data_IF_486381574864
#
_entry.id   IF_486381574864
#
_cell.length_a   1.000
_cell.length_b   1.000
_cell.length_c   1.000
_cell.angle_alpha   90.00
_cell.angle_beta   90.00
_cell.angle_gamma   90.00
#
_symmetry.space_group_name_H-M   'P 1'
#
loop_
_entity.id
_entity.type
_entity.pdbx_description
1 polymer ?
#
# COMPACT_ATOMS: atom_id res chain seq x y z
N UNK A 1 -10.40 21.74 -21.90
CA UNK A 1 -10.10 21.02 -20.42
C UNK A 1 -10.84 21.59 -19.44
N UNK A 2 -11.85 20.91 -19.29
CA UNK A 2 -12.55 21.36 -18.06
C UNK A 2 -11.59 21.16 -16.84
N UNK A 3 -11.66 22.27 -16.14
CA UNK A 3 -10.69 22.35 -15.04
C UNK A 3 -11.73 21.50 -13.69
N UNK A 4 -10.57 20.63 -13.45
CA UNK A 4 -11.11 19.45 -12.73
C UNK A 4 -11.29 20.24 -11.14
N UNK A 5 -12.10 20.17 -10.51
CA UNK A 5 -12.12 21.30 -9.16
C UNK A 5 -11.71 20.08 -8.39
N UNK A 6 -10.34 19.99 -8.22
CA UNK A 6 -9.96 18.84 -7.05
C UNK A 6 -10.42 20.09 -5.48
N UNK A 7 -10.82 19.27 -4.88
CA UNK A 7 -10.92 18.83 -3.48
C UNK A 7 -9.79 18.46 -2.46
N UNK A 8 -9.09 19.71 -1.82
CA UNK A 8 -7.85 18.98 -0.91
C UNK A 8 -8.29 18.67 0.31
N UNK A 9 -7.55 17.61 1.42
CA UNK A 9 -7.59 17.74 2.83
C UNK A 9 -7.46 19.07 3.54
N UNK A 10 -8.24 19.74 4.42
CA UNK A 10 -8.47 20.30 5.21
C UNK A 10 -7.29 20.54 5.85
N UNK A 11 -6.48 19.98 6.36
CA UNK A 11 -5.21 19.62 6.86
C UNK A 11 -4.01 19.71 6.35
N UNK A 12 -4.12 19.73 4.70
CA UNK A 12 -3.04 20.63 3.60
C UNK A 12 -3.06 21.72 3.39
N UNK A 13 -4.30 22.57 3.46
CA UNK A 13 -4.70 23.65 2.70
C UNK A 13 -3.66 24.75 3.51
N UNK A 14 -3.02 24.81 4.54
CA UNK A 14 -2.13 26.17 4.86
C UNK A 14 -0.88 25.54 5.67
N UNK A 15 0.40 25.30 4.71
CA UNK A 15 1.70 24.87 5.24
C UNK A 15 2.07 25.45 6.83
N UNK A 16 2.44 24.51 7.63
CA UNK A 16 2.83 24.56 8.84
C UNK A 16 4.59 25.94 8.85
N UNK A 17 4.13 26.71 9.59
CA UNK A 17 5.43 27.62 10.03
C UNK A 17 6.92 27.66 9.37
N UNK A 18 7.35 26.20 10.21
CA UNK A 18 8.41 25.63 9.92
C UNK A 18 8.91 24.96 8.38
N UNK A 19 7.66 24.88 8.04
CA UNK A 19 8.33 24.35 6.50
C UNK A 19 8.20 26.17 5.46
N UNK A 20 9.51 26.20 5.41
CA UNK A 20 10.04 27.81 5.33
C UNK A 20 11.54 27.56 4.66
N UNK A 21 11.85 28.48 4.19
CA UNK A 21 12.94 28.91 3.21
C UNK A 21 14.05 28.20 3.97
N UNK A 22 14.19 28.35 5.32
CA UNK A 22 15.33 27.88 6.43
C UNK A 22 15.32 26.04 5.99
N UNK A 23 13.88 25.61 6.47
CA UNK A 23 13.85 23.94 6.08
C UNK A 23 14.13 23.66 4.88
N UNK A 24 14.10 24.08 3.58
CA UNK A 24 14.34 23.98 2.46
C UNK A 24 15.26 24.01 1.81
N UNK A 25 16.28 25.12 2.60
CA UNK A 25 18.03 25.07 2.05
C UNK A 25 18.49 23.79 2.93
N UNK A 26 18.02 23.58 4.20
CA UNK A 26 18.77 22.46 5.29
C UNK A 26 18.46 21.17 3.99
N UNK A 27 17.06 20.80 3.70
CA UNK A 27 16.86 19.70 2.92
C UNK A 27 18.20 19.86 1.60
N UNK A 28 17.90 20.66 0.98
CA UNK A 28 18.78 20.92 -0.36
C UNK A 28 19.89 21.20 -0.37
N UNK A 29 20.53 21.42 1.30
CA UNK A 29 22.14 21.27 1.73
C UNK A 29 22.77 20.07 1.65
N UNK A 30 21.97 19.23 2.34
CA UNK A 30 21.91 17.72 2.86
C UNK A 30 22.03 16.52 1.44
N UNK A 31 21.11 16.98 0.71
CA UNK A 31 20.58 16.19 -0.52
C UNK A 31 22.04 16.73 -1.28
N UNK A 32 22.24 18.32 -2.10
CA UNK A 32 23.33 17.91 -2.98
C UNK A 32 24.63 17.96 -2.33
N UNK A 33 24.51 17.70 -1.19
CA UNK A 33 26.13 17.78 -0.37
C UNK A 33 27.17 19.12 -0.49
N UNK A 34 25.89 20.17 -0.84
CA UNK A 34 26.87 21.39 -0.78
C UNK A 34 26.13 22.43 0.23
N UNK A 35 27.40 23.23 0.88
CA UNK A 35 27.18 24.05 1.54
C UNK A 35 26.15 25.49 1.42
N UNK A 36 26.61 25.89 0.04
CA UNK A 36 26.55 26.95 -0.55
C UNK A 36 24.67 26.74 -1.35
N UNK A 37 23.44 26.93 -0.56
CA UNK A 37 22.58 26.70 -1.44
C UNK A 37 21.79 27.86 -0.94
N UNK A 38 21.23 29.01 -1.22
CA UNK A 38 20.21 29.90 -1.44
C UNK A 38 19.14 30.06 -2.04
N UNK A 39 18.32 30.22 -1.24
CA UNK A 39 16.48 29.74 -1.38
C UNK A 39 16.32 30.87 -2.30
N UNK A 40 16.13 31.22 -3.16
CA UNK A 40 14.96 32.56 -3.45
C UNK A 40 13.87 32.64 -4.21
N UNK A 41 13.02 31.70 -4.01
CA UNK A 41 11.48 31.56 -3.98
C UNK A 41 11.31 30.27 -4.03
N UNK A 42 10.10 29.91 -3.41
CA UNK A 42 9.34 28.73 -2.89
C UNK A 42 8.21 28.80 -2.99
N UNK A 43 7.32 27.86 -3.48
CA UNK A 43 5.80 27.85 -3.38
C UNK A 43 5.72 26.65 -2.62
N UNK A 44 4.93 26.56 -1.66
CA UNK A 44 4.00 25.46 -0.78
C UNK A 44 2.85 25.32 -1.28
N UNK A 45 2.45 23.71 -1.91
CA UNK A 45 0.61 23.66 -2.10
C UNK A 45 0.34 22.19 -1.69
N UNK A 46 -1.12 21.73 -1.78
CA UNK A 46 -1.15 20.37 -1.10
C UNK A 46 -0.93 19.33 -2.50
N UNK A 47 -0.11 18.45 -2.08
CA UNK A 47 0.52 17.34 -2.76
C UNK A 47 -0.86 16.62 -3.48
N UNK A 48 -2.03 16.14 -2.33
CA UNK A 48 -2.26 15.11 -3.13
C UNK A 48 -4.40 15.69 -2.33
N UNK A 49 -4.97 15.28 -3.29
CA UNK A 49 -6.99 15.33 -3.86
C UNK A 49 -7.04 14.48 -2.54
N UNK A 50 -7.98 15.11 -2.10
CA UNK A 50 -9.41 13.84 -0.88
C UNK A 50 -9.27 12.88 -1.40
N UNK A 51 -8.96 11.92 -0.55
CA UNK A 51 -9.27 10.26 -0.51
C UNK A 51 -7.91 9.89 -1.51
N UNK A 52 -6.76 10.34 -1.80
CA UNK A 52 -5.32 9.60 -2.13
C UNK A 52 -4.96 9.20 -1.29
N UNK A 53 -4.71 9.59 0.25
CA UNK A 53 -4.24 8.90 1.26
C UNK A 53 -5.03 9.59 2.66
N UNK A 54 -4.74 8.70 3.55
CA UNK A 54 -5.19 8.66 4.70
C UNK A 54 -4.12 9.26 6.36
N UNK A 55 -3.22 9.09 6.15
CA UNK A 55 -1.77 8.55 7.61
C UNK A 55 -1.48 9.87 7.83
N UNK A 56 -0.82 10.34 6.79
CA UNK A 56 -0.38 11.65 7.03
C UNK A 56 -0.32 12.93 6.31
N UNK A 57 0.11 14.19 6.33
CA UNK A 57 -0.14 14.97 5.51
C UNK A 57 1.18 14.94 4.45
N UNK A 58 0.55 15.86 2.89
CA UNK A 58 1.63 15.77 2.31
C UNK A 58 1.80 17.56 1.50
N UNK A 59 2.68 17.90 1.10
CA UNK A 59 3.10 19.02 0.83
C UNK A 59 3.48 18.90 -0.25
N UNK A 60 3.75 19.74 -1.57
CA UNK A 60 4.32 19.79 -2.85
C UNK A 60 5.09 21.45 -2.56
N UNK A 61 6.30 20.90 -2.61
CA UNK A 61 7.41 22.35 -2.68
C UNK A 61 7.84 22.45 -3.77
N UNK A 62 8.06 23.27 -4.81
CA UNK A 62 8.66 23.99 -5.79
C UNK A 62 9.54 25.26 -5.36
N UNK A 63 11.03 25.13 -5.24
CA UNK A 63 11.73 25.80 -4.64
C UNK A 63 12.80 26.29 -5.71
N UNK A 64 12.99 27.63 -6.30
CA UNK A 64 14.01 28.39 -7.11
C UNK A 64 15.08 28.70 -6.03
N UNK A 65 16.03 27.92 -6.12
CA UNK A 65 17.48 28.27 -5.48
C UNK A 65 19.03 28.51 -6.55
N UNK A 66 19.81 29.07 -5.76
CA UNK A 66 21.15 29.40 -6.11
C UNK A 66 22.03 27.78 -5.68
N UNK A 67 22.74 27.43 -6.57
CA UNK A 67 24.05 26.79 -6.21
C UNK A 67 25.11 26.59 -7.13
N UNK A 68 26.52 26.80 -6.04
CA UNK A 68 27.42 27.58 -6.63
C UNK A 68 27.17 28.09 -8.04
N UNK A 69 26.35 29.64 -7.89
CA UNK A 69 26.45 30.36 -8.74
C UNK A 69 25.38 30.19 -10.16
N UNK A 70 24.34 28.88 -9.87
CA UNK A 70 24.20 28.62 -10.92
C UNK A 70 22.10 28.41 -10.55
N UNK A 71 21.33 28.77 -11.00
CA UNK A 71 19.88 29.07 -10.40
C UNK A 71 19.47 27.49 -11.22
N UNK A 72 18.57 27.07 -9.79
CA UNK A 72 17.95 25.69 -10.55
C UNK A 72 16.54 25.62 -10.14
N UNK A 73 15.66 25.22 -10.30
CA UNK A 73 14.24 24.96 -9.81
C UNK A 73 14.13 23.15 -9.44
N UNK A 74 13.40 22.86 -8.44
CA UNK A 74 13.51 21.51 -7.78
C UNK A 74 11.58 21.59 -7.54
N UNK A 75 11.07 20.63 -7.68
CA UNK A 75 9.90 19.97 -7.03
C UNK A 75 10.00 18.84 -6.34
N UNK A 76 9.27 19.22 -4.67
CA UNK A 76 9.49 17.62 -3.50
C UNK A 76 8.37 18.29 -3.07
N UNK A 77 8.20 16.50 -2.79
CA UNK A 77 7.30 16.13 -1.61
C UNK A 77 7.07 15.64 -0.46
N UNK A 78 6.91 16.55 0.75
CA UNK A 78 6.80 16.37 1.66
C UNK A 78 6.01 15.84 2.23
N UNK A 79 6.41 14.63 3.41
CA UNK A 79 5.42 14.05 3.68
C UNK A 79 5.57 14.17 5.46
N UNK A 80 4.44 14.62 6.15
CA UNK A 80 4.84 14.76 8.06
C UNK A 80 3.99 14.36 8.71
N UNK A 81 3.84 14.42 9.88
CA UNK A 81 2.55 14.73 10.38
C UNK A 81 1.40 15.57 10.75
N UNK A 82 0.16 15.46 11.18
CA UNK A 82 -0.51 16.87 11.51
C UNK A 82 -0.41 17.89 12.45
N UNK A 83 -0.32 18.73 12.13
CA UNK A 83 -0.01 19.52 13.24
C UNK A 83 -1.29 19.73 14.35
N UNK A 84 -2.54 19.65 13.79
CA UNK A 84 -3.36 20.10 14.34
C UNK A 84 -3.59 18.69 14.76
N UNK A 85 -4.43 18.55 16.69
CA UNK A 85 -4.95 17.24 17.64
C UNK A 85 -5.81 16.74 16.61
N UNK A 86 -6.24 15.76 16.49
CA UNK A 86 -7.17 14.82 16.23
C UNK A 86 -6.89 13.29 16.22
N UNK A 87 -7.80 12.82 15.64
CA UNK A 87 -7.58 10.90 15.42
C UNK A 87 -6.25 10.61 14.54
N UNK A 88 -6.05 11.21 13.90
CA UNK A 88 -4.87 10.89 12.61
C UNK A 88 -3.81 10.83 13.32
N UNK A 89 -3.47 12.21 14.10
CA UNK A 89 -2.19 12.50 14.61
C UNK A 89 -1.94 11.42 16.18
N UNK A 90 -2.99 11.16 16.65
CA UNK A 90 -2.65 9.87 17.62
C UNK A 90 -2.46 8.80 17.29
N UNK A 91 -3.54 8.24 16.21
CA UNK A 91 -3.21 7.24 15.27
C UNK A 91 -1.55 7.45 15.03
N UNK A 92 -0.72 8.16 14.40
CA UNK A 92 0.61 8.61 13.75
C UNK A 92 1.81 8.95 14.73
N UNK A 93 1.41 8.89 16.31
CA UNK A 93 1.83 9.16 17.24
C UNK A 93 2.46 7.78 17.98
N UNK A 94 1.24 6.50 17.84
CA UNK A 94 1.58 6.08 18.91
C UNK A 94 1.84 4.58 17.83
N UNK A 95 2.34 5.04 16.65
CA UNK A 95 2.73 4.12 16.12
C UNK A 95 4.00 4.29 15.18
N UNK A 96 4.96 3.10 14.43
CA UNK A 96 6.45 3.26 13.83
C UNK A 96 6.09 3.82 12.60
N UNK A 97 4.97 3.74 12.08
CA UNK A 97 4.72 4.63 10.69
C UNK A 97 5.72 4.87 10.09
N UNK A 98 6.29 6.12 10.50
CA UNK A 98 7.55 6.65 9.93
C UNK A 98 8.51 6.08 10.32
N UNK A 99 8.98 5.73 11.41
CA UNK A 99 10.13 4.81 11.19
C UNK A 99 10.42 3.80 10.95
N UNK A 100 9.59 3.28 9.85
CA UNK A 100 9.47 1.91 9.67
C UNK A 100 9.30 2.37 7.42
N UNK A 101 8.66 3.54 7.30
CA UNK A 101 9.01 4.10 6.20
C UNK A 101 10.21 4.61 6.01
N UNK A 102 10.98 5.57 6.53
CA UNK A 102 12.14 5.84 6.92
C UNK A 102 13.03 4.87 6.67
N UNK A 103 13.26 4.14 7.54
CA UNK A 103 13.52 2.44 7.33
C UNK A 103 14.00 1.83 5.97
N UNK A 104 12.56 1.80 5.37
CA UNK A 104 12.88 1.42 4.00
C UNK A 104 13.02 1.61 2.64
N UNK A 105 13.07 3.42 3.07
CA UNK A 105 13.41 3.80 1.94
C UNK A 105 15.09 4.67 1.98
N UNK A 106 15.49 4.60 3.65
CA UNK A 106 17.26 4.79 3.34
C UNK A 106 17.74 3.90 3.52
N UNK A 107 17.31 2.34 3.49
CA UNK A 107 18.38 1.37 4.07
C UNK A 107 17.74 0.08 3.29
N UNK A 108 16.64 0.25 2.75
CA UNK A 108 16.05 -1.60 2.45
C UNK A 108 16.05 -1.17 0.74
N UNK A 109 15.32 -0.21 0.41
CA UNK A 109 15.25 0.46 -1.01
C UNK A 109 16.85 0.14 -2.03
N UNK A 110 17.43 0.70 -1.00
CA UNK A 110 18.90 1.07 -1.67
C UNK A 110 19.57 -0.54 -1.29
N UNK A 111 19.31 -0.78 -0.83
CA UNK A 111 20.07 -2.24 -0.83
C UNK A 111 19.55 -3.70 -1.73
N UNK A 112 18.55 -3.20 -1.64
CA UNK A 112 17.63 -4.15 -2.65
C UNK A 112 17.69 -3.94 -4.31
N UNK A 113 17.84 -2.65 -4.40
CA UNK A 113 18.24 -2.17 -5.76
C UNK A 113 19.93 -2.39 -6.62
N UNK A 114 20.66 -2.25 -5.03
CA UNK A 114 22.16 -2.42 -5.12
C UNK A 114 22.45 -4.12 -5.91
N UNK A 115 21.66 -5.08 -5.47
CA UNK A 115 21.40 -6.44 -5.72
C UNK A 115 20.92 -6.49 -6.69
N UNK A 116 19.74 -5.54 -7.16
CA UNK A 116 19.14 -5.92 -8.20
C UNK A 116 20.25 -5.34 -9.57
N UNK A 117 20.69 -4.32 -9.64
CA UNK A 117 21.57 -3.67 -10.38
C UNK A 117 23.15 -4.72 -10.60
N UNK A 118 23.66 -5.29 -9.88
CA UNK A 118 24.65 -5.76 -9.39
C UNK A 118 24.57 -7.18 -10.73
N UNK A 119 23.13 -7.48 -11.06
CA UNK A 119 22.77 -8.36 -12.37
C UNK A 119 22.19 -8.34 -13.38
N UNK A 120 22.55 -6.85 -13.52
CA UNK A 120 21.92 -5.53 -14.64
C UNK A 120 20.68 -5.50 -14.82
N UNK A 121 19.47 -5.72 -13.94
CA UNK A 121 18.35 -5.50 -13.46
C UNK A 121 18.39 -3.87 -12.43
N UNK A 122 17.79 -3.20 -13.39
CA UNK A 122 17.91 -1.54 -13.26
C UNK A 122 16.52 -1.46 -12.55
N UNK A 123 15.62 -2.05 -11.95
CA UNK A 123 14.52 -1.71 -11.13
C UNK A 123 14.80 -0.80 -9.90
N UNK A 124 13.58 0.18 -10.10
CA UNK A 124 13.24 0.96 -9.10
C UNK A 124 12.56 0.75 -8.30
N UNK A 125 12.50 0.70 -7.23
CA UNK A 125 11.38 0.02 -6.08
C UNK A 125 10.89 1.01 -5.28
N UNK A 126 11.38 2.39 -5.16
CA UNK A 126 10.70 3.61 -4.41
C UNK A 126 11.17 4.45 -5.08
N UNK A 127 10.57 5.89 -4.81
CA UNK A 127 10.76 7.25 -4.93
C UNK A 127 11.56 7.55 -4.24
N UNK A 128 12.76 8.37 -4.93
CA UNK A 128 13.70 8.65 -4.21
C UNK A 128 13.53 9.62 -2.96
N UNK A 129 14.72 9.09 -1.67
CA UNK A 129 14.15 9.90 -0.81
C UNK A 129 15.51 11.14 -1.06
N UNK A 130 14.97 12.58 -0.43
CA UNK A 130 15.90 13.86 -0.68
C UNK A 130 16.57 13.57 0.79
N UNK A 131 15.50 14.09 2.24
CA UNK A 131 16.07 14.04 3.60
C UNK A 131 14.71 13.37 4.24
N UNK A 132 15.45 12.84 5.51
CA UNK A 132 14.12 13.05 6.65
C UNK A 132 14.79 13.37 7.66
N UNK A 133 13.80 13.36 8.65
CA UNK A 133 14.28 13.71 10.21
C UNK A 133 12.99 12.97 10.94
N UNK A 134 13.96 12.34 12.40
CA UNK A 134 12.63 11.89 13.09
C UNK A 134 12.23 12.85 14.77
N UNK A 135 13.10 13.70 14.70
CA UNK A 135 13.34 14.87 15.54
C UNK A 135 14.08 15.95 15.14
N UNK A 136 13.61 17.31 15.37
CA UNK A 136 12.17 17.63 16.39
C UNK A 136 10.93 17.23 16.06
N UNK A 137 10.76 16.71 14.36
CA UNK A 137 9.22 16.48 13.59
C UNK A 137 9.86 14.99 12.83
N UNK A 138 8.91 14.41 12.80
CA UNK A 138 8.84 13.69 11.94
C UNK A 138 8.45 13.73 10.20
N UNK A 139 9.58 14.10 9.53
CA UNK A 139 9.09 13.72 8.12
C UNK A 139 10.02 13.85 6.86
N UNK A 140 9.67 13.32 5.63
CA UNK A 140 10.24 12.50 5.16
C UNK A 140 9.95 13.24 3.85
N UNK A 141 10.95 13.96 2.89
CA UNK A 141 11.48 14.83 1.56
C UNK A 141 11.69 13.82 0.22
N UNK A 142 10.51 13.36 -0.55
CA UNK A 142 10.52 13.12 -1.52
C UNK A 142 11.10 13.67 -3.13
N UNK A 143 11.56 13.20 -3.89
CA UNK A 143 11.36 13.90 -5.13
C UNK A 143 9.73 13.63 -5.45
N UNK A 144 9.92 14.79 -6.44
CA UNK A 144 8.53 15.17 -6.76
C UNK A 144 7.86 14.03 -8.37
N UNK A 145 7.57 12.67 -8.25
CA UNK A 145 7.27 11.85 -9.35
C UNK A 145 6.53 12.50 -10.37
N UNK A 146 5.62 14.10 -9.92
CA UNK A 146 4.97 13.80 -10.98
C UNK A 146 5.70 15.17 -12.37
N UNK A 147 6.35 15.63 -11.73
CA UNK A 147 7.49 16.01 -12.54
C UNK A 147 8.43 15.26 -13.57
N UNK A 148 8.28 13.99 -13.64
CA UNK A 148 8.89 13.04 -14.28
C UNK A 148 7.63 12.42 -15.04
N UNK A 149 6.37 12.34 -15.26
CA UNK A 149 5.76 12.04 -15.19
C UNK A 149 4.90 10.88 -15.53
N UNK A 150 5.01 10.59 -13.46
CA UNK A 150 4.24 9.37 -12.92
C UNK A 150 3.05 10.18 -12.70
N UNK A 151 1.46 9.28 -12.77
CA UNK A 151 0.66 9.70 -11.79
C UNK A 151 -0.13 8.70 -11.15
N UNK A 152 -0.90 8.82 -10.34
CA UNK A 152 -2.13 8.27 -9.96
C UNK A 152 -2.83 7.91 -10.52
N UNK A 153 -3.92 6.58 -10.26
CA UNK A 153 -5.11 5.75 -10.95
C UNK A 153 -6.09 6.88 -10.42
N UNK A 154 -6.82 7.59 -10.74
CA UNK A 154 -8.02 7.57 -10.64
C UNK A 154 -9.68 7.53 -11.14
N UNK A 155 -10.28 6.73 -10.48
CA UNK A 155 -11.59 7.09 -11.14
C UNK A 155 -11.65 5.53 -12.12
N UNK A 156 -10.68 4.94 -12.03
CA UNK A 156 -10.88 3.35 -12.72
C UNK A 156 -9.72 2.79 -12.00
N UNK A 157 -10.05 1.33 -12.33
CA UNK A 157 -8.50 0.21 -11.65
C UNK A 157 -7.64 -0.15 -12.87
N UNK A 158 -6.81 -0.67 -11.91
CA UNK A 158 -5.51 -0.76 -13.68
C UNK A 158 -6.19 -2.03 -14.36
N UNK A 159 -5.50 -1.99 -15.54
CA UNK A 159 -5.57 -2.57 -16.29
C UNK A 159 -4.87 -3.95 -16.58
N UNK A 160 -5.31 -4.62 -17.12
CA UNK A 160 -4.29 -5.86 -17.37
C UNK A 160 -3.10 -5.48 -17.14
N UNK A 161 -2.03 -4.56 -18.21
CA UNK A 161 -0.60 -4.45 -18.86
C UNK A 161 -0.36 -3.75 -17.02
N UNK A 162 -0.83 -2.71 -16.25
CA UNK A 162 -0.15 -2.37 -15.35
C UNK A 162 -0.14 -3.33 -14.08
N UNK A 163 -1.48 -4.08 -14.16
CA UNK A 163 -1.70 -5.26 -12.51
C UNK A 163 -0.10 -5.97 -12.71
N UNK A 164 -0.12 -6.81 -14.19
CA UNK A 164 1.20 -7.15 -14.69
C UNK A 164 3.00 -6.57 -13.87
N UNK A 165 2.76 -5.34 -14.86
CA UNK A 165 3.70 -4.36 -13.86
C UNK A 165 3.88 -4.40 -12.75
N UNK A 166 2.32 -4.26 -12.01
CA UNK A 166 1.94 -4.29 -10.38
C UNK A 166 3.39 -5.18 -9.99
N UNK A 167 2.62 -6.46 -10.08
CA UNK A 167 2.80 -8.15 -10.05
C UNK A 167 4.23 -8.44 -10.31
N UNK A 168 5.05 -7.62 -11.18
CA UNK A 168 6.47 -7.80 -11.58
C UNK A 168 7.43 -7.31 -10.52
N UNK A 169 6.84 -5.85 -10.24
CA UNK A 169 7.76 -5.28 -9.30
C UNK A 169 7.50 -6.00 -7.60
N UNK A 170 6.61 -6.28 -7.46
CA UNK A 170 6.11 -7.06 -5.82
C UNK A 170 6.97 -8.57 -5.78
N UNK A 171 6.79 -9.01 -7.29
CA UNK A 171 7.98 -10.61 -7.75
C UNK A 171 9.31 -10.11 -6.91
N UNK A 172 9.40 -9.11 -7.76
CA UNK A 172 11.09 -8.49 -7.43
C UNK A 172 11.38 -8.16 -5.69
N UNK A 173 10.51 -7.44 -5.49
CA UNK A 173 10.61 -6.98 -3.96
C UNK A 173 10.55 -8.12 -3.01
N UNK A 174 9.84 -9.33 -3.15
CA UNK A 174 9.73 -10.34 -2.16
C UNK A 174 10.82 -11.24 -2.83
N UNK A 175 11.51 -11.34 -3.77
CA UNK A 175 12.60 -12.12 -4.09
C UNK A 175 13.79 -11.93 -3.73
N UNK A 176 13.81 -10.33 -3.69
CA UNK A 176 15.42 -9.92 -3.00
C UNK A 176 15.00 -10.25 -1.16
N UNK A 177 13.86 -9.82 -0.89
CA UNK A 177 13.78 -9.79 0.82
C UNK A 177 13.91 -11.27 1.35
N UNK A 178 13.67 -12.20 0.34
CA UNK A 178 13.37 -13.45 0.58
C UNK A 178 15.12 -14.00 0.67
N UNK A 179 15.66 -13.84 -0.14
CA UNK A 179 17.19 -14.03 -0.21
C UNK A 179 17.30 -13.51 1.05
N UNK A 180 17.49 -12.00 1.01
CA UNK A 180 17.58 -11.65 2.85
C UNK A 180 17.51 -12.43 4.06
N UNK A 181 16.23 -12.95 3.53
CA UNK A 181 15.92 -13.63 5.03
C UNK A 181 16.30 -14.60 5.63
N UNK A 182 16.43 -15.40 3.96
CA UNK A 182 16.96 -17.23 4.10
C UNK A 182 18.76 -16.74 4.03
N UNK A 183 19.21 -15.81 4.45
CA UNK A 183 20.90 -15.69 4.38
C UNK A 183 21.10 -15.19 5.93
N UNK A 184 19.92 -14.67 6.36
CA UNK A 184 20.14 -13.35 7.73
C UNK A 184 18.55 -13.65 8.20
N UNK A 185 18.12 -14.46 9.07
CA UNK A 185 16.71 -14.59 9.49
C UNK A 185 16.36 -13.49 10.42
N UNK A 186 17.50 -12.54 10.96
CA UNK A 186 17.05 -11.39 11.82
C UNK A 186 17.21 -9.66 10.89
N UNK A 187 17.36 -10.15 9.34
CA UNK A 187 17.54 -8.80 8.50
C UNK A 187 16.51 -8.19 9.16
N UNK A 188 15.51 -8.36 8.63
CA UNK A 188 13.98 -7.36 9.00
C UNK A 188 13.56 -7.63 10.14
N UNK A 189 13.91 -7.65 11.55
CA UNK A 189 13.53 -7.48 13.08
C UNK A 189 12.92 -6.69 12.96
N UNK A 190 13.30 -5.95 12.77
CA UNK A 190 12.82 -4.14 13.25
C UNK A 190 11.27 -4.10 12.29
N UNK A 191 11.48 -4.63 11.26
CA UNK A 191 9.76 -4.65 10.74
C UNK A 191 8.91 -5.46 11.01
N UNK A 192 7.91 -4.73 11.88
CA UNK A 192 7.12 -6.18 12.81
C UNK A 192 5.63 -5.35 12.98
N UNK A 193 5.54 -4.35 12.42
CA UNK A 193 4.29 -3.67 12.62
C UNK A 193 3.52 -3.25 11.14
N UNK A 194 2.44 -4.62 11.29
CA UNK A 194 1.70 -4.41 10.18
C UNK A 194 0.43 -4.23 10.55
N UNK A 195 -0.87 -3.71 9.25
CA UNK A 195 -1.37 -2.99 9.13
C UNK A 195 -2.56 -3.79 10.02
N UNK A 196 -2.55 -4.94 11.07
CA UNK A 196 -3.33 -5.72 11.42
C UNK A 196 -2.85 -5.52 12.67
N UNK A 197 -1.41 -4.81 12.98
CA UNK A 197 -1.41 -4.67 14.19
C UNK A 197 -1.60 -3.36 14.54
N UNK A 198 -1.52 -2.71 14.19
CA UNK A 198 -2.26 -1.03 14.39
C UNK A 198 -3.71 -1.54 14.91
N UNK A 199 -3.57 -1.75 16.23
CA UNK A 199 -4.84 -2.01 17.40
C UNK A 199 -5.83 -0.53 16.93
N UNK A 200 -5.65 0.67 16.93
CA UNK A 200 -6.80 1.62 16.80
C UNK A 200 -7.53 1.73 15.46
N UNK A 201 -6.52 0.60 14.59
CA UNK A 201 -6.95 1.18 13.13
C UNK A 201 -7.98 -0.58 13.49
N UNK A 202 -7.87 -1.78 13.46
CA UNK A 202 -8.44 -3.06 12.93
C UNK A 202 -9.48 -2.75 14.37
N UNK A 203 -9.79 -2.47 15.08
CA UNK A 203 -10.34 -2.51 16.63
C UNK A 203 -11.18 -1.14 16.03
N UNK A 204 -11.55 -0.40 14.95
CA UNK A 204 -12.12 0.61 14.51
C UNK A 204 -13.73 0.27 14.25
N UNK A 205 -14.69 0.55 14.41
CA UNK A 205 -16.05 0.58 14.42
C UNK A 205 -16.26 0.45 12.78
N UNK A 206 -15.57 1.18 12.01
CA UNK A 206 -15.84 0.43 10.72
C UNK A 206 -15.29 -0.70 10.04
N UNK A 207 -14.28 -1.35 11.21
CA UNK A 207 -13.85 -2.87 10.24
C UNK A 207 -14.78 -4.02 11.46
N UNK A 208 -14.79 -3.83 12.87
CA UNK A 208 -15.72 -4.37 13.64
C UNK A 208 -17.16 -3.98 12.96
N UNK A 209 -18.04 -3.40 13.06
CA UNK A 209 -19.63 -2.95 12.08
C UNK A 209 -19.38 -3.29 11.14
N UNK A 210 -18.34 -3.26 9.89
CA UNK A 210 -17.88 -4.25 8.75
C UNK A 210 -18.81 -5.46 8.62
N UNK A 211 -18.23 -6.42 9.72
CA UNK A 211 -19.06 -7.60 9.38
C UNK A 211 -20.42 -7.86 10.02
N UNK A 212 -20.60 -6.84 10.73
CA UNK A 212 -22.25 -7.09 10.94
C UNK A 212 -22.88 -6.72 9.69
N UNK A 213 -22.50 -5.01 9.27
CA UNK A 213 -22.91 -4.90 7.85
C UNK A 213 -23.10 -5.69 6.89
N UNK A 214 -22.05 -6.88 6.59
CA UNK A 214 -21.98 -7.87 5.21
C UNK A 214 -23.21 -8.68 5.73
N UNK A 215 -23.18 -9.50 6.97
CA UNK A 215 -24.09 -9.99 7.65
C UNK A 215 -25.68 -10.39 7.24
N UNK A 216 -25.56 -8.37 7.57
CA UNK A 216 -26.89 -7.62 7.36
C UNK A 216 -27.39 -8.13 5.73
N UNK A 217 -26.18 -7.61 4.81
CA UNK A 217 -26.51 -7.75 3.64
C UNK A 217 -26.75 -9.20 2.93
N UNK A 218 -26.22 -9.68 3.57
CA UNK A 218 -26.40 -11.50 3.15
C UNK A 218 -28.02 -12.08 3.61
N UNK A 219 -28.29 -11.01 5.15
CA UNK A 219 -29.87 -11.66 5.14
C UNK A 219 -30.61 -10.39 4.71
N UNK A 220 -30.80 -9.67 3.87
CA UNK A 220 -31.21 -8.39 2.72
C UNK A 220 -31.41 -9.62 1.23
N UNK A 221 -30.22 -9.95 0.74
CA UNK A 221 -30.08 -10.30 -0.96
C UNK A 221 -30.71 -12.40 -0.41
N UNK A 222 -31.67 -11.98 -0.99
CA UNK A 222 -32.02 -13.73 -0.79
C UNK A 222 -31.07 -14.66 -1.28
N UNK A 223 -30.52 -14.66 -2.48
CA UNK A 223 -29.90 -15.56 -3.45
C UNK A 223 -28.81 -15.68 -2.35
N UNK A 224 -28.17 -14.93 -1.79
CA UNK A 224 -27.04 -14.74 -0.44
C UNK A 224 -27.35 -15.42 0.86
N UNK A 225 -28.20 -15.35 1.07
CA UNK A 225 -29.04 -15.83 2.67
C UNK A 225 -27.76 -16.94 3.40
N UNK A 226 -27.99 -17.98 2.12
CA UNK A 226 -27.17 -19.23 2.56
C UNK A 226 -25.81 -19.64 2.88
N UNK A 227 -25.23 -18.63 2.59
CA UNK A 227 -24.05 -18.00 3.49
C UNK A 227 -23.54 -17.44 4.54
N UNK A 228 -25.09 -17.33 5.05
CA UNK A 228 -25.00 -15.80 6.45
C UNK A 228 -24.69 -16.53 7.57
N UNK A 229 -24.94 -17.68 7.77
CA UNK A 229 -25.06 -18.79 8.98
C UNK A 229 -23.17 -19.08 9.57
N UNK A 230 -22.30 -19.49 7.92
CA UNK A 230 -20.92 -19.37 8.07
C UNK A 230 -20.58 -18.28 8.76
N UNK A 231 -20.89 -16.69 7.87
CA UNK A 231 -19.94 -15.78 8.38
C UNK A 231 -20.65 -15.18 10.04
N UNK A 232 -22.01 -15.24 10.69
CA UNK A 232 -22.51 -15.80 11.94
C UNK A 232 -21.08 -16.57 12.61
N UNK A 233 -20.77 -17.43 12.27
CA UNK A 233 -20.15 -18.61 12.82
C UNK A 233 -18.19 -17.78 12.98
N UNK A 234 -18.24 -17.54 12.60
CA UNK A 234 -16.73 -17.07 12.18
C UNK A 234 -16.38 -15.23 12.67
N UNK A 235 -17.73 -14.49 12.69
CA UNK A 235 -17.69 -13.24 13.28
C UNK A 235 -16.99 -12.76 14.43
N UNK A 236 -16.80 -13.30 15.61
CA UNK A 236 -16.24 -13.07 16.47
C UNK A 236 -14.57 -12.94 16.63
N UNK A 237 -14.50 -14.69 15.77
CA UNK A 237 -12.84 -14.30 15.87
C UNK A 237 -12.02 -13.68 14.45
N UNK A 238 -12.91 -13.30 13.59
CA UNK A 238 -12.57 -13.54 12.20
C UNK A 238 -11.36 -12.49 12.61
N UNK A 239 -11.54 -11.36 13.09
CA UNK A 239 -10.39 -9.94 13.16
C UNK A 239 -9.12 -10.74 13.93
N UNK A 240 -8.89 -11.75 15.27
CA UNK A 240 -8.41 -12.12 15.96
C UNK A 240 -7.29 -13.34 15.46
N UNK A 241 -8.34 -14.33 14.23
CA UNK A 241 -7.87 -15.11 13.37
C UNK A 241 -6.61 -13.94 12.21
N UNK A 242 -7.47 -13.03 11.67
CA UNK A 242 -6.23 -12.26 11.19
C UNK A 242 -4.91 -11.77 11.22
N UNK A 243 -4.93 -11.59 13.19
CA UNK A 243 -4.23 -10.81 13.94
C UNK A 243 -2.80 -11.43 13.92
N UNK A 244 -3.51 -12.96 14.47
CA UNK A 244 -2.14 -14.42 14.79
C UNK A 244 -2.01 -14.50 13.16
N UNK A 245 -2.43 -14.38 11.65
CA UNK A 245 -1.88 -15.02 10.75
C UNK A 245 -0.52 -13.61 10.47
N UNK A 246 -0.98 -12.39 10.49
CA UNK A 246 0.18 -11.72 10.89
C UNK A 246 1.18 -11.66 11.71
N UNK A 247 1.39 -11.94 13.13
CA UNK A 247 2.09 -12.46 13.74
C UNK A 247 2.77 -13.50 14.49
N UNK A 248 2.43 -14.72 13.10
CA UNK A 248 3.10 -15.75 13.24
C UNK A 248 4.77 -15.77 13.14
N UNK A 249 5.06 -15.03 12.36
CA UNK A 249 6.52 -14.87 12.23
C UNK A 249 7.57 -14.18 13.83
N UNK A 250 6.86 -13.03 13.62
CA UNK A 250 6.96 -12.37 14.94
C UNK A 250 7.62 -13.63 16.76
N UNK A 251 6.30 -14.21 16.50
CA UNK A 251 6.05 -15.11 17.55
C UNK A 251 6.81 -16.49 17.57
N UNK A 252 6.74 -17.24 16.74
CA UNK A 252 6.97 -18.20 16.46
C UNK A 252 8.66 -18.35 15.05
N UNK A 253 9.03 -17.56 14.90
CA UNK A 253 10.08 -17.75 14.22
C UNK A 253 10.38 -19.21 13.30
N UNK A 254 9.29 -19.15 12.34
CA UNK A 254 8.82 -20.61 12.24
C UNK A 254 10.46 -21.26 10.70
N UNK A 255 10.80 -21.91 11.18
CA UNK A 255 12.32 -22.40 10.38
C UNK A 255 12.20 -22.90 9.13
N UNK A 256 10.89 -22.79 8.61
CA UNK A 256 10.76 -23.46 7.01
C UNK A 256 9.29 -22.44 6.31
N UNK A 257 9.21 -21.17 6.03
CA UNK A 257 8.10 -20.93 5.96
C UNK A 257 8.43 -19.54 4.46
N UNK A 258 8.06 -19.08 3.87
CA UNK A 258 8.21 -18.31 2.54
C UNK A 258 8.11 -16.77 3.19
N UNK A 259 8.66 -16.44 4.00
CA UNK A 259 8.46 -15.02 4.51
C UNK A 259 9.42 -14.32 3.55
N UNK A 260 8.83 -12.74 3.53
CA UNK A 260 9.68 -11.78 2.90
C UNK A 260 9.33 -10.54 4.01
N UNK A 261 10.05 -9.57 2.99
CA UNK A 261 9.23 -8.36 3.91
C UNK A 261 8.30 -7.83 2.69
N UNK A 262 7.02 -8.03 3.52
CA UNK A 262 5.53 -7.73 2.97
C UNK A 262 5.86 -5.93 2.60
N UNK A 263 4.86 -6.03 1.67
CA UNK A 263 4.39 -3.82 1.36
C UNK A 263 3.61 -3.61 2.61
N UNK A 264 2.59 -4.28 2.51
CA UNK A 264 1.74 -4.31 4.35
C UNK A 264 0.44 -3.43 3.67
N UNK A 265 0.75 -2.46 2.69
CA UNK A 265 -0.72 -1.82 2.14
C UNK A 265 -0.39 -1.24 0.80
N UNK A 266 -0.47 -3.19 0.29
CA UNK A 266 0.07 -3.19 -1.82
C UNK A 266 -1.13 -3.00 -2.32
N UNK A 267 -1.52 -1.98 -2.68
CA UNK A 267 -2.74 -1.30 -3.24
C UNK A 267 -2.67 -0.09 -4.17
N UNK A 268 -3.78 0.05 -5.44
CA UNK A 268 -3.23 0.98 -6.46
C UNK A 268 -2.73 2.06 -6.21
N UNK A 269 -4.00 2.85 -4.91
CA UNK A 269 -3.44 4.31 -4.46
C UNK A 269 -1.97 4.39 -3.93
N UNK A 270 -1.48 3.40 -3.77
CA UNK A 270 0.08 2.80 -3.18
C UNK A 270 0.82 3.31 -4.32
N UNK A 271 0.38 3.47 -6.05
CA UNK A 271 1.31 3.50 -6.66
C UNK A 271 1.01 4.80 -7.76
N UNK A 272 2.27 4.84 -8.43
CA UNK A 272 1.95 5.65 -9.41
C UNK A 272 2.51 5.17 -10.65
N UNK A 273 2.03 5.25 -11.73
CA UNK A 273 1.88 4.68 -13.23
C UNK A 273 2.63 6.19 -13.95
N UNK A 274 3.76 5.27 -14.95
CA UNK A 274 4.08 6.28 -16.09
C UNK A 274 4.25 6.18 -17.33
N UNK A 275 2.87 6.68 -18.25
CA UNK A 275 2.70 6.52 -19.15
C UNK A 275 3.70 7.45 -20.36
N UNK A 276 3.64 6.94 -21.60
CA UNK A 276 3.83 7.32 -22.92
C UNK A 276 3.23 8.87 -23.21
N UNK A 277 3.17 9.84 -23.05
CA UNK A 277 2.35 11.00 -23.51
C UNK A 277 1.90 10.91 -25.32
N UNK A 278 2.70 10.42 -25.43
CA UNK A 278 2.16 10.01 -27.20
C UNK A 278 1.35 8.78 -27.29
N UNK A 279 1.45 7.58 -26.90
CA UNK A 279 1.39 6.41 -26.90
C UNK A 279 0.24 5.76 -26.70
N UNK A 280 0.69 6.18 -24.97
CA UNK A 280 -0.12 5.96 -23.95
C UNK A 280 0.34 4.50 -23.20
N UNK A 281 0.99 4.23 -23.89
CA UNK A 281 1.70 2.71 -23.41
C UNK A 281 2.34 2.93 -21.61
N UNK A 282 2.19 2.06 -21.71
CA UNK A 282 3.07 1.77 -19.91
C UNK A 282 4.35 2.22 -19.76
N UNK A 283 5.03 2.76 -19.01
CA UNK A 283 6.44 2.71 -19.39
C UNK A 283 7.26 2.28 -18.20
N UNK A 284 6.40 2.58 -17.03
CA UNK A 284 7.22 2.20 -15.07
C UNK A 284 5.96 2.66 -14.41
N UNK A 285 6.42 2.12 -13.92
CA UNK A 285 4.95 1.74 -12.15
C UNK A 285 6.17 2.01 -10.99
N UNK A 286 5.69 3.10 -10.29
CA UNK A 286 6.90 3.30 -8.58
C UNK A 286 5.68 3.04 -7.53
N UNK A 287 6.28 1.70 -6.72
CA UNK A 287 5.57 1.80 -5.42
C UNK A 287 5.70 2.75 -4.46
N UNK A 288 5.23 3.20 -3.85
CA UNK A 288 5.01 4.34 -2.35
C UNK A 288 4.26 3.54 -1.70
N UNK A 289 4.63 4.23 0.04
CA UNK A 289 4.03 4.11 0.99
C UNK A 289 4.50 2.95 1.87
N UNK A 290 5.44 2.61 1.81
CA UNK A 290 6.17 1.14 2.31
C UNK A 290 6.12 1.71 4.30
N UNK A 291 5.06 2.12 5.08
CA UNK A 291 4.68 2.56 6.59
C UNK A 291 4.35 1.55 7.34
N UNK A 292 3.94 0.57 6.31
CA UNK A 292 3.31 -0.35 7.58
C UNK A 292 3.92 -1.91 6.58
N UNK A 293 5.17 -1.46 6.55
CA UNK A 293 6.05 -2.64 5.42
C UNK A 293 6.00 -3.57 7.15
N UNK A 294 6.42 -5.40 6.97
CA UNK A 294 6.98 -6.03 7.61
C UNK A 294 7.34 -7.40 7.23
N UNK A 295 7.72 -8.14 8.07
CA UNK A 295 8.37 -9.33 7.57
C UNK A 295 6.85 -10.17 7.83
N UNK A 296 6.54 -11.08 7.21
CA UNK A 296 5.28 -11.70 7.20
C UNK A 296 5.18 -12.86 5.66
N UNK A 297 4.58 -13.55 5.72
CA UNK A 297 3.92 -14.50 4.36
C UNK A 297 3.93 -14.04 3.37
N UNK A 298 4.72 -14.07 1.89
CA UNK A 298 4.39 -13.70 0.62
C UNK A 298 3.09 -13.53 0.36
N UNK A 299 2.23 -14.09 0.93
CA UNK A 299 0.78 -14.51 0.50
C UNK A 299 -0.26 -13.22 0.72
N UNK A 300 0.34 -12.93 2.13
CA UNK A 300 -0.48 -11.65 2.42
C UNK A 300 -0.79 -10.20 1.56
N UNK A 301 0.56 -9.88 1.03
CA UNK A 301 0.58 -9.08 -0.11
C UNK A 301 0.00 -9.37 -1.76
N UNK A 302 -0.37 -10.94 -1.88
CA UNK A 302 -1.17 -11.39 -3.15
C UNK A 302 -2.24 -11.11 -2.87
N UNK A 303 -3.05 -11.34 -1.57
CA UNK A 303 -4.28 -11.79 -1.13
C UNK A 303 -4.81 -10.43 -0.59
N UNK A 304 -4.44 -9.33 -0.52
CA UNK A 304 -4.16 -7.68 -0.40
C UNK A 304 -4.77 -7.24 -1.59
N UNK A 305 -4.00 -7.75 -2.43
CA UNK A 305 -4.03 -7.03 -4.13
C UNK A 305 -4.76 -7.89 -4.95
N UNK A 306 -5.27 -9.10 -4.39
CA UNK A 306 -6.39 -9.85 -5.18
C UNK A 306 -7.53 -8.52 -5.40
N UNK A 307 -7.75 -8.18 -4.04
CA UNK A 307 -8.98 -7.36 -3.73
C UNK A 307 -8.67 -6.05 -3.83
N UNK A 308 -7.72 -5.28 -4.17
CA UNK A 308 -7.53 -3.66 -4.04
C UNK A 308 -6.60 -3.20 -5.12
N UNK A 309 -6.01 -4.06 -6.12
CA UNK A 309 -5.54 -3.83 -7.52
C UNK A 309 -6.51 -4.77 -8.52
N UNK A 310 -6.67 -6.12 -8.54
CA UNK A 310 -7.30 -6.45 -9.93
C UNK A 310 -8.59 -6.15 -9.68
N UNK A 311 -9.12 -6.22 -10.65
CA UNK A 311 -10.61 -5.75 -11.05
C UNK A 311 -11.37 -6.96 -11.49
N UNK A 312 -12.59 -6.82 -10.99
CA UNK A 312 -13.67 -7.99 -11.00
C UNK A 312 -13.49 -8.68 -11.87
N UNK A 313 -13.10 -8.79 -13.14
CA UNK A 313 -12.82 -9.74 -14.41
C UNK A 313 -11.57 -10.50 -13.97
N UNK A 314 -10.79 -9.79 -13.34
CA UNK A 314 -9.54 -10.24 -13.56
C UNK A 314 -9.49 -11.03 -11.94
N UNK A 315 -10.20 -10.44 -11.20
CA UNK A 315 -10.09 -11.70 -10.00
C UNK A 315 -10.69 -12.84 -10.39
N UNK A 316 -11.76 -12.69 -11.22
CA UNK A 316 -13.06 -14.30 -11.25
C UNK A 316 -12.23 -15.01 -12.70
N UNK A 317 -11.63 -14.46 -13.61
CA UNK A 317 -10.87 -15.16 -14.81
C UNK A 317 -9.53 -15.29 -14.85
N UNK A 318 -8.50 -14.60 -14.30
CA UNK A 318 -7.22 -14.27 -14.47
C UNK A 318 -6.50 -14.34 -13.13
N UNK A 319 -6.93 -14.62 -12.21
CA UNK A 319 -6.09 -14.63 -11.00
C UNK A 319 -5.05 -16.07 -11.07
N UNK A 320 -5.45 -17.08 -11.64
CA UNK A 320 -4.62 -18.26 -11.96
C UNK A 320 -3.36 -17.57 -12.88
N UNK A 321 -3.42 -16.99 -13.77
CA UNK A 321 -2.33 -16.46 -14.32
C UNK A 321 -1.94 -15.17 -14.02
N UNK A 322 -2.03 -14.57 -13.34
CA UNK A 322 -1.69 -13.38 -12.74
C UNK A 322 -0.49 -13.77 -11.40
N UNK A 323 -1.33 -14.53 -10.30
CA UNK A 323 -0.55 -15.55 -9.64
C UNK A 323 0.84 -16.27 -10.24
N UNK A 324 0.79 -16.80 -11.25
CA UNK A 324 1.77 -17.99 -12.16
C UNK A 324 2.59 -16.26 -12.49
N UNK A 325 2.13 -15.94 -13.26
CA UNK A 325 3.06 -14.67 -13.63
C UNK A 325 4.12 -13.90 -12.32
N UNK A 326 3.92 -13.61 -10.94
CA UNK A 326 4.04 -13.37 -10.20
C UNK A 326 5.55 -14.72 -10.03
N UNK A 327 5.02 -15.77 -9.67
CA UNK A 327 5.67 -16.71 -9.19
C UNK A 327 6.50 -16.59 -10.17
N UNK A 328 6.61 -17.14 -11.43
CA UNK A 328 7.56 -16.93 -12.19
C UNK A 328 8.99 -15.67 -12.51
N UNK A 329 8.08 -14.77 -12.18
CA UNK A 329 9.03 -13.46 -12.21
C UNK A 329 9.90 -13.83 -10.58
N UNK A 330 9.32 -13.98 -9.74
CA UNK A 330 9.78 -14.69 -8.84
C UNK A 330 10.47 -15.32 -8.27
N UNK A 331 10.97 -16.14 -9.19
CA UNK A 331 11.56 -17.57 -9.30
C UNK A 331 12.70 -17.47 -10.29
N UNK A 332 12.52 -16.40 -11.31
CA UNK A 332 13.56 -15.64 -12.39
C UNK A 332 14.41 -14.95 -11.40
N UNK A 333 14.10 -14.15 -10.77
CA UNK A 333 14.52 -12.88 -10.25
C UNK A 333 15.51 -13.61 -8.71
N UNK A 334 15.18 -14.70 -8.30
CA UNK A 334 15.64 -15.67 -6.94
C UNK A 334 17.22 -16.15 -8.17
N UNK A 335 16.73 -16.73 -8.96
CA UNK A 335 17.71 -17.32 -10.24
C UNK A 335 19.09 -16.24 -10.74
N UNK A 336 18.35 -15.62 -11.22
CA UNK A 336 19.71 -14.13 -11.18
C UNK A 336 20.20 -13.67 -10.14
N UNK A 337 19.75 -13.51 -9.29
CA UNK A 337 20.35 -12.47 -8.13
C UNK A 337 21.29 -13.93 -7.14
N UNK A 338 21.20 -14.93 -7.81
CA UNK A 338 22.38 -15.81 -7.19
C UNK A 338 22.07 -16.99 -6.15
N UNK A 339 20.23 -16.25 -5.93
CA UNK A 339 20.19 -17.55 -4.66
C UNK A 339 20.34 -18.77 -4.81
N UNK A 340 20.58 -19.70 -3.89
CA UNK A 340 21.10 -21.30 -4.05
C UNK A 340 20.16 -21.95 -2.88
N UNK A 341 19.50 -21.52 -2.43
CA UNK A 341 18.56 -21.92 -1.08
C UNK A 341 17.39 -22.79 -1.77
N UNK A 342 16.05 -23.27 -1.27
CA UNK A 342 15.38 -23.68 -1.97
C UNK A 342 13.99 -22.73 -2.12
N UNK A 343 13.59 -22.60 -3.02
CA UNK A 343 12.56 -22.06 -4.03
C UNK A 343 11.24 -22.97 -3.55
N UNK A 344 10.46 -21.76 -3.21
CA UNK A 344 9.32 -22.27 -2.64
C UNK A 344 8.50 -22.85 -4.34
N UNK A 345 7.29 -23.69 -4.16
CA UNK A 345 6.79 -23.91 -5.45
C UNK A 345 5.41 -23.14 -5.54
N UNK A 346 5.09 -23.44 -6.48
CA UNK A 346 3.86 -22.69 -6.74
C UNK A 346 2.65 -23.67 -6.34
N UNK A 347 2.41 -24.63 -6.22
CA UNK A 347 1.52 -25.10 -5.16
C UNK A 347 1.92 -24.79 -3.27
N UNK A 348 2.75 -25.05 -3.71
CA UNK A 348 3.31 -24.08 -1.85
C UNK A 348 2.62 -22.93 -1.52
N UNK A 349 2.53 -22.30 -2.28
CA UNK A 349 1.91 -20.49 -2.28
C UNK A 349 0.40 -21.02 -2.76
N UNK A 350 -0.17 -21.71 -3.80
CA UNK A 350 -1.65 -21.81 -3.41
C UNK A 350 -2.38 -22.06 -1.80
N UNK A 351 -1.10 -23.54 -1.05
CA UNK A 351 -1.43 -23.86 -0.22
C UNK A 351 -1.44 -22.81 1.00
N UNK A 352 -0.59 -21.94 0.85
CA UNK A 352 -0.36 -20.61 1.49
C UNK A 352 -1.32 -19.85 1.33
N UNK A 353 -1.77 -19.73 0.58
CA UNK A 353 -3.22 -18.80 0.40
C UNK A 353 -4.40 -19.28 0.97
N UNK A 354 -4.52 -20.84 0.56
CA UNK A 354 -6.19 -21.11 1.44
C UNK A 354 -5.58 -21.22 2.71
N UNK A 355 -4.53 -21.47 3.56
CA UNK A 355 -4.43 -21.49 5.15
C UNK A 355 -4.53 -19.83 5.70
N UNK A 356 -4.62 -19.07 4.31
CA UNK A 356 -5.09 -17.74 5.20
C UNK A 356 -6.09 -16.96 4.39
N UNK A 357 -7.22 -17.93 4.36
CA UNK A 357 -8.49 -17.89 3.96
C UNK A 357 -9.42 -16.98 4.84
N UNK A 358 -8.98 -16.66 6.15
CA UNK A 358 -9.47 -15.56 6.98
C UNK A 358 -9.35 -14.41 6.67
N UNK A 359 -8.26 -14.28 6.10
CA UNK A 359 -7.63 -12.99 6.25
C UNK A 359 -8.27 -12.36 4.49
N UNK A 360 -8.25 -13.59 3.59
CA UNK A 360 -9.36 -13.38 2.44
C UNK A 360 -10.64 -12.76 2.64
N UNK A 361 -11.47 -13.44 4.06
CA UNK A 361 -13.10 -13.13 3.92
C UNK A 361 -12.84 -12.12 4.30
N UNK A 362 -12.36 -11.93 5.56
CA UNK A 362 -11.66 -10.40 6.19
C UNK A 362 -11.73 -9.01 4.76
N UNK A 363 -10.75 -9.41 4.15
CA UNK A 363 -11.03 -8.38 3.10
C UNK A 363 -12.28 -8.21 2.33
N UNK A 364 -12.44 -9.29 2.02
CA UNK A 364 -14.08 -9.66 0.98
C UNK A 364 -14.95 -8.58 1.39
N UNK A 365 -15.46 -8.79 3.33
CA UNK A 365 -16.01 -8.78 4.25
C UNK A 365 -16.39 -6.91 4.99
N UNK A 366 -14.54 -6.48 4.47
CA UNK A 366 -14.63 -4.86 5.20
C UNK A 366 -13.88 -4.26 3.86
N UNK A 367 -13.11 -4.66 3.39
CA UNK A 367 -11.84 -3.93 2.36
C UNK A 367 -12.83 -3.78 0.86
N UNK A 368 -13.52 -4.70 -0.04
CA UNK A 368 -13.85 -4.27 -0.74
C UNK A 368 -14.82 -3.67 -1.29
N UNK A 369 -16.47 -3.78 -0.04
CA UNK A 369 -17.36 -2.87 0.16
C UNK A 369 -16.40 -1.65 -0.31
N UNK A 370 -15.84 -0.88 0.40
CA UNK A 370 -15.23 0.16 0.25
C UNK A 370 -14.22 0.70 -0.94
N UNK A 371 -13.91 -0.77 -1.25
CA UNK A 371 -13.01 -0.30 -2.48
C UNK A 371 -14.49 0.59 -3.71
N UNK A 372 -15.15 -0.25 -3.76
CA UNK A 372 -16.17 0.08 -5.32
C UNK A 372 -16.64 1.69 -4.71
N UNK A 373 -16.60 2.38 -3.66
CA UNK A 373 -16.87 3.69 -3.44
C UNK A 373 -15.38 4.36 -3.39
N UNK A 374 -14.30 4.07 -3.23
CA UNK A 374 -13.25 4.60 -2.62
C UNK A 374 -13.08 5.49 -4.35
N UNK A 375 -13.02 3.84 -5.22
CA UNK A 375 -12.41 4.04 -7.00
C UNK A 375 -13.30 5.33 -7.74
N UNK A 376 -14.62 5.15 -7.44
CA UNK A 376 -15.55 5.66 -7.95
C UNK A 376 -16.11 7.48 -7.31
N UNK A 377 -15.34 7.44 -6.28
CA UNK A 377 -15.22 8.60 -5.97
C UNK A 377 -16.63 9.36 -5.37
N UNK A 378 -17.57 8.51 -4.97
CA UNK A 378 -19.09 8.56 -4.85
C UNK A 378 -19.38 8.75 -3.19
N UNK A 379 -18.57 9.08 -2.42
CA UNK A 379 -18.68 8.97 -0.83
C UNK A 379 -17.24 9.67 -0.55
N UNK A 380 -17.43 10.49 0.52
CA UNK A 380 -16.29 10.87 1.87
C UNK A 380 -15.87 9.60 2.25
N UNK A 381 -14.49 9.44 2.70
CA UNK A 381 -13.86 8.55 3.47
C UNK A 381 -14.36 8.70 5.29
N UNK A 382 -14.32 10.63 5.75
CA UNK A 382 -14.41 10.89 7.01
C UNK A 382 -16.17 10.58 6.78
N UNK A 383 -16.72 10.61 6.18
CA UNK A 383 -18.45 10.10 6.10
C UNK A 383 -18.61 9.18 6.49
N UNK A 384 -17.80 8.13 5.76
CA UNK A 384 -17.88 6.57 6.32
C UNK A 384 -17.55 6.37 7.78
N UNK A 385 -16.20 6.94 8.38
CA UNK A 385 -16.30 6.73 9.31
C UNK A 385 -17.15 7.17 10.20
N UNK A 386 -17.63 8.33 10.22
CA UNK A 386 -18.18 8.85 11.12
C UNK A 386 -19.68 8.63 11.03
N UNK A 387 -20.10 8.24 9.64
CA UNK A 387 -21.84 7.71 9.43
C UNK A 387 -22.41 6.46 9.18
N UNK A 388 -23.20 5.72 10.63
CA UNK A 388 -23.81 4.58 9.56
C UNK A 388 -24.51 4.43 8.96
N UNK A 389 -24.96 5.30 8.41
CA UNK A 389 -25.43 5.07 6.98
C UNK A 389 -24.79 5.22 5.83
N UNK A 390 -23.92 5.82 6.05
CA UNK A 390 -23.03 5.74 5.12
C UNK A 390 -22.10 4.88 4.26
N UNK A 391 -21.70 4.40 5.52
CA UNK A 391 -21.94 2.51 6.07
C UNK A 391 -22.63 1.50 4.92
N UNK A 392 -23.72 2.10 5.72
CA UNK A 392 -24.65 0.88 5.27
C UNK A 392 -24.95 0.63 3.59
N UNK A 393 -24.85 2.06 2.81
CA UNK A 393 -25.49 2.61 1.60
C UNK A 393 -23.90 1.81 1.12
N UNK A 394 -22.74 1.52 1.37
CA UNK A 394 -21.51 1.48 0.86
C UNK A 394 -21.82 -0.38 0.59
N UNK A 395 -22.38 -1.17 1.54
CA UNK A 395 -22.46 -2.15 1.50
C UNK A 395 -23.60 -2.58 0.63
N UNK A 396 -24.53 -1.41 0.32
CA UNK A 396 -25.74 -2.06 -0.42
C UNK A 396 -25.58 -1.50 -2.17
N UNK A 397 -24.05 -1.59 -2.61
CA UNK A 397 -23.73 -1.62 -3.86
C UNK A 397 -23.80 -2.30 -4.61
N UNK A 398 -24.40 -1.95 -5.59
CA UNK A 398 -24.90 -2.80 -6.80
C UNK A 398 -23.64 -3.69 -7.31
N UNK A 399 -22.52 -3.23 -7.95
CA UNK A 399 -21.50 -4.29 -8.16
C UNK A 399 -20.86 -4.84 -7.00
N UNK A 400 -20.87 -4.19 -5.62
CA UNK A 400 -20.12 -5.28 -4.80
C UNK A 400 -20.89 -6.36 -4.80
N UNK A 401 -22.58 -6.32 -4.61
CA UNK A 401 -23.74 -7.57 -4.75
C UNK A 401 -23.52 -8.16 -6.14
N UNK A 402 -23.31 -7.88 -7.23
CA UNK A 402 -22.79 -8.92 -8.11
C UNK A 402 -21.81 -9.53 -7.90
N UNK A 403 -20.69 -9.01 -7.50
CA UNK A 403 -19.49 -9.45 -7.71
C UNK A 403 -19.65 -10.72 -6.34
N UNK A 404 -19.91 -10.14 -5.13
CA UNK A 404 -20.33 -11.70 -4.28
C UNK A 404 -21.10 -13.11 -4.73
N UNK A 405 -21.98 -12.49 -5.94
CA UNK A 405 -22.82 -13.61 -7.01
C UNK A 405 -21.75 -14.27 -7.08
N UNK A 406 -20.66 -14.03 -7.21
CA UNK A 406 -19.36 -15.12 -8.42
C UNK A 406 -18.44 -15.52 -7.20
N UNK A 407 -18.12 -14.30 -5.91
CA UNK A 407 -17.18 -14.89 -5.52
C UNK A 407 -17.50 -15.86 -4.42
N UNK A 408 -19.04 -15.77 -3.82
CA UNK A 408 -19.32 -16.42 -2.63
C UNK A 408 -19.37 -18.39 -3.15
N UNK A 409 -19.67 -18.10 -4.44
CA UNK A 409 -19.57 -19.73 -4.93
C UNK A 409 -18.90 -20.56 -5.28
N UNK A 410 -17.90 -20.00 -5.67
CA UNK A 410 -16.42 -20.06 -5.97
C UNK A 410 -15.47 -20.44 -4.60
N UNK A 411 -15.70 -19.47 -3.45
CA UNK A 411 -15.23 -19.62 -1.84
C UNK A 411 -16.09 -20.88 -1.81
N UNK A 412 -17.25 -21.22 -1.70
CA UNK A 412 -18.01 -22.93 -1.06
C UNK A 412 -17.85 -23.67 -2.13
N UNK A 413 -17.13 -23.47 -3.38
CA UNK A 413 -16.56 -25.22 -3.69
C UNK A 413 -15.16 -25.31 -3.72
N UNK A 414 -14.25 -23.94 -3.36
CA UNK A 414 -12.30 -23.97 -3.15
C UNK A 414 -12.83 -24.49 -1.85
N UNK A 415 -14.21 -24.69 -0.57
CA UNK A 415 -13.88 -25.21 0.71
C UNK A 415 -13.70 -23.89 1.40
N UNK A 416 -13.52 -23.12 1.83
CA UNK A 416 -13.57 -21.75 2.59
C UNK A 416 -14.53 -22.10 3.70
N UNK A 417 -15.87 -22.52 3.38
CA UNK A 417 -16.70 -22.54 4.23
C UNK A 417 -16.59 -24.16 5.21
N UNK A 418 -15.72 -24.56 4.77
CA UNK A 418 -15.30 -25.93 6.04
C UNK A 418 -14.13 -25.58 7.25
N UNK A 419 -14.38 -25.95 8.08
CA UNK A 419 -13.81 -26.07 9.51
C UNK A 419 -12.52 -26.10 9.41
#
# INVERSE_FOLDING_TARGET
METENFVYNTDELEAPQWLNADFLAKVLKEYEGESAITIKNYKITPATVRGDHYASVMFRAEVDYVQTGRSTTKSMIIKTMPEEDGNKKELLQETHIFETEIGVYSEVIPRMEKILRAVGDNTVLGAKYLYYSLSPRKVIVFEDLVTVGYNVLRQRLPTMEEAKMTYLKLAKWHAVSYKLLQENPTHFDKYRYSIMTLTNFVESDFFIKGIDLFIELLSEVPTLRKYKSYFESIQQDLIQDCKDIFTQYTDKKPSNTDYVLCHGDFHCKNMMFKHNPESGKLEDLMLLDYQVSYVGSLVNDIIYSYFLILNPDMRLNHFDEMLYYYFKNFTETLTKIGYKGKVPKLEEIRSQIMKHKKFELFLLTTMLPMWYVFFVGEIDPDEMIESEDARKNVYRNKDYIKELHNLLPRYMHLGYFEN
#
